data_IF_808957139521
#
_entry.id   IF_808957139521
#
_cell.length_a   1.000
_cell.length_b   1.000
_cell.length_c   1.000
_cell.angle_alpha   90.00
_cell.angle_beta   90.00
_cell.angle_gamma   90.00
#
_symmetry.space_group_name_H-M   'P 1'
#
loop_
_entity.id
_entity.type
_entity.pdbx_description
1 polymer ?
#
# COMPACT_ATOMS: atom_id res chain seq x y z
N UNK A 1 -23.08 -22.12 -26.35
CA UNK A 1 -22.37 -21.73 -25.46
C UNK A 1 -20.93 -21.94 -25.81
N UNK A 2 -19.84 -21.54 -26.18
CA UNK A 2 -18.71 -22.27 -26.23
C UNK A 2 -18.29 -22.96 -24.98
N UNK A 3 -17.79 -23.87 -25.19
CA UNK A 3 -16.97 -24.64 -23.87
C UNK A 3 -15.61 -23.98 -23.38
N UNK A 4 -16.06 -23.58 -22.08
CA UNK A 4 -15.03 -22.80 -21.32
C UNK A 4 -13.57 -23.70 -21.75
N UNK A 5 -12.36 -23.10 -21.85
CA UNK A 5 -11.15 -23.73 -21.96
C UNK A 5 -11.00 -24.79 -20.55
N UNK A 6 -9.96 -26.05 -21.09
CA UNK A 6 -9.88 -27.18 -20.16
C UNK A 6 -9.33 -26.78 -18.63
N UNK A 7 -8.62 -25.75 -18.88
CA UNK A 7 -7.90 -25.40 -17.47
C UNK A 7 -8.43 -24.63 -16.34
N UNK A 8 -9.52 -24.05 -17.05
CA UNK A 8 -10.29 -23.16 -15.93
C UNK A 8 -10.85 -23.87 -14.36
N UNK A 9 -10.58 -23.06 -13.45
CA UNK A 9 -11.77 -23.88 -12.50
C UNK A 9 -12.40 -22.97 -11.89
N UNK A 10 -12.51 -21.60 -12.12
CA UNK A 10 -13.39 -20.55 -12.15
C UNK A 10 -13.58 -19.51 -13.17
N UNK A 11 -14.93 -18.99 -13.06
CA UNK A 11 -15.13 -17.92 -13.74
C UNK A 11 -16.61 -17.47 -13.12
N UNK A 12 -16.22 -15.75 -12.83
CA UNK A 12 -17.27 -15.41 -11.80
C UNK A 12 -17.62 -13.76 -12.62
N UNK A 13 -18.71 -14.16 -12.85
CA UNK A 13 -19.53 -12.43 -13.07
C UNK A 13 -20.05 -11.69 -12.09
N UNK A 14 -19.36 -10.66 -11.31
CA UNK A 14 -20.57 -9.81 -10.62
C UNK A 14 -20.70 -7.99 -11.27
N UNK A 15 -22.21 -8.19 -11.33
CA UNK A 15 -23.11 -6.78 -11.35
C UNK A 15 -22.56 -6.38 -10.25
N UNK A 16 -21.30 -5.55 -10.12
CA UNK A 16 -21.74 -4.47 -9.00
C UNK A 16 -22.33 -3.81 -8.93
N UNK A 17 -23.64 -3.28 -9.73
CA UNK A 17 -24.04 -2.26 -9.97
C UNK A 17 -25.53 -2.67 -8.63
N UNK A 18 -25.61 -3.95 -9.22
CA UNK A 18 -27.01 -4.54 -9.13
C UNK A 18 -26.64 -4.77 -7.61
N UNK A 19 -25.65 -5.38 -7.24
CA UNK A 19 -25.20 -6.26 -5.87
C UNK A 19 -25.36 -4.84 -4.59
N UNK A 20 -24.96 -4.09 -5.06
CA UNK A 20 -24.76 -2.84 -4.43
C UNK A 20 -25.75 -2.41 -4.13
N UNK A 21 -26.92 -2.27 -5.53
CA UNK A 21 -28.29 -1.73 -5.02
C UNK A 21 -29.21 -2.29 -4.29
N UNK A 22 -29.24 -3.80 -4.42
CA UNK A 22 -29.83 -4.92 -3.86
C UNK A 22 -29.48 -4.58 -2.02
N UNK A 23 -27.98 -4.24 -1.62
CA UNK A 23 -27.44 -4.50 -0.15
C UNK A 23 -28.24 -2.87 0.16
N UNK A 24 -27.55 -2.14 -0.84
CA UNK A 24 -28.22 -0.40 -0.09
C UNK A 24 -29.97 -0.53 -0.18
N UNK A 25 -30.43 -1.13 -1.05
CA UNK A 25 -32.07 -1.35 -0.37
C UNK A 25 -32.39 -2.01 0.87
N UNK A 26 -31.42 -3.00 1.22
CA UNK A 26 -31.55 -3.56 2.27
C UNK A 26 -31.09 -2.68 3.58
N UNK A 27 -30.20 -2.38 3.16
CA UNK A 27 -29.32 -1.34 4.35
C UNK A 27 -29.94 -0.03 4.96
N UNK A 28 -30.44 0.82 3.48
CA UNK A 28 -31.06 1.55 4.21
C UNK A 28 -32.68 1.68 4.46
N UNK A 29 -33.28 0.40 5.04
CA UNK A 29 -34.23 0.14 5.96
C UNK A 29 -34.12 0.04 7.66
N UNK A 30 -32.49 -0.09 7.34
CA UNK A 30 -31.70 -0.68 8.71
C UNK A 30 -31.34 0.44 9.18
N UNK A 31 -29.96 0.55 8.69
CA UNK A 31 -29.13 1.73 9.00
C UNK A 31 -29.01 3.05 8.15
N UNK A 32 -29.73 4.07 7.99
CA UNK A 32 -29.99 5.17 6.88
C UNK A 32 -28.21 5.46 6.57
N UNK A 33 -27.62 5.45 7.82
CA UNK A 33 -26.43 6.40 7.76
C UNK A 33 -25.56 4.89 7.16
N UNK A 34 -25.45 3.61 7.09
CA UNK A 34 -24.88 2.67 6.51
C UNK A 34 -25.08 3.22 4.60
N UNK A 35 -26.00 3.34 4.36
CA UNK A 35 -26.56 3.31 2.86
C UNK A 35 -26.05 4.58 1.86
N UNK A 36 -25.62 5.87 3.30
CA UNK A 36 -24.46 6.98 2.42
C UNK A 36 -23.55 6.08 1.78
N UNK A 37 -22.82 5.47 3.01
CA UNK A 37 -21.31 4.84 2.73
C UNK A 37 -21.29 4.13 1.47
N UNK A 38 -22.29 3.10 1.17
CA UNK A 38 -22.29 2.06 0.01
C UNK A 38 -22.60 3.17 -1.19
N UNK A 39 -23.58 3.93 -1.18
CA UNK A 39 -23.81 5.06 -2.44
C UNK A 39 -22.39 5.70 -2.99
N UNK A 40 -21.69 5.60 -1.81
CA UNK A 40 -20.35 6.23 -2.63
C UNK A 40 -19.49 5.11 -2.88
N UNK A 41 -19.42 4.09 -1.57
CA UNK A 41 -18.40 3.08 -2.60
C UNK A 41 -19.11 2.49 -3.89
N UNK A 42 -20.10 2.16 -4.45
CA UNK A 42 -21.04 2.01 -5.77
C UNK A 42 -20.39 3.15 -6.55
N UNK A 43 -20.37 4.54 -6.30
CA UNK A 43 -19.52 5.38 -7.38
C UNK A 43 -18.42 5.00 -7.74
N UNK A 44 -17.34 4.32 -6.60
CA UNK A 44 -15.76 4.01 -6.89
C UNK A 44 -15.63 2.87 -7.51
N UNK A 45 -16.71 1.53 -6.69
CA UNK A 45 -16.53 0.58 -7.76
C UNK A 45 -16.85 -0.08 -9.03
N UNK A 46 -16.30 -0.57 -9.93
CA UNK A 46 -16.61 -0.98 -10.81
C UNK A 46 -18.13 -1.42 -11.29
N UNK A 47 -18.35 -0.88 -12.30
CA UNK A 47 -20.15 -1.17 -12.65
C UNK A 47 -20.32 -2.31 -12.73
N UNK A 48 -19.30 -3.35 -13.50
CA UNK A 48 -19.36 -5.17 -14.15
C UNK A 48 -17.70 -5.12 -14.02
N UNK A 49 -17.73 -6.52 -13.68
CA UNK A 49 -16.57 -7.12 -13.71
C UNK A 49 -16.86 -8.81 -13.77
N UNK A 50 -15.32 -9.32 -14.58
CA UNK A 50 -15.70 -10.57 -14.28
C UNK A 50 -14.27 -10.72 -14.45
N UNK A 51 -13.92 -12.26 -13.31
CA UNK A 51 -12.81 -12.51 -13.23
C UNK A 51 -12.93 -14.27 -13.57
N UNK A 52 -11.27 -14.52 -13.74
CA UNK A 52 -11.39 -15.79 -13.84
C UNK A 52 -10.17 -16.93 -13.12
N UNK A 53 -10.79 -17.55 -12.95
CA UNK A 53 -8.78 -18.70 -12.43
C UNK A 53 -8.78 -19.90 -12.90
N UNK A 54 -7.42 -20.11 -12.95
CA UNK A 54 -6.79 -21.17 -13.12
C UNK A 54 -5.64 -21.77 -12.90
N UNK A 55 -5.22 -23.16 -13.24
CA UNK A 55 -3.99 -23.79 -12.81
C UNK A 55 -2.73 -23.41 -14.07
N UNK A 56 -1.55 -23.22 -13.73
CA UNK A 56 -0.82 -23.52 -14.85
C UNK A 56 0.33 -24.17 -14.50
N UNK A 57 1.41 -24.41 -15.41
CA UNK A 57 2.37 -25.41 -14.56
C UNK A 57 3.37 -25.16 -13.39
N UNK A 58 3.20 -23.58 -13.35
CA UNK A 58 3.84 -23.13 -11.48
C UNK A 58 3.45 -22.69 -10.94
N UNK A 59 1.85 -22.44 -11.39
CA UNK A 59 1.13 -20.98 -10.62
C UNK A 59 -0.33 -21.19 -10.48
N UNK A 60 -1.42 -20.66 -9.70
CA UNK A 60 -2.00 -20.37 -9.71
C UNK A 60 -2.36 -19.28 -10.07
N UNK A 61 -3.36 -18.61 -11.04
CA UNK A 61 -3.53 -17.27 -12.10
C UNK A 61 -4.86 -16.41 -11.69
N UNK A 62 -5.27 -15.27 -11.25
CA UNK A 62 -6.40 -14.69 -11.28
C UNK A 62 -6.30 -13.51 -12.30
N UNK A 63 -7.37 -14.11 -13.20
CA UNK A 63 -7.90 -12.38 -13.88
C UNK A 63 -8.66 -12.21 -14.16
N UNK A 64 -8.86 -10.48 -13.59
CA UNK A 64 -9.77 -10.01 -13.35
C UNK A 64 -10.16 -8.67 -14.71
N UNK A 65 -11.41 -8.78 -15.03
CA UNK A 65 -11.57 -7.20 -15.71
C UNK A 65 -12.91 -6.68 -15.51
N UNK A 66 -12.61 -5.30 -15.10
CA UNK A 66 -13.93 -4.92 -14.92
C UNK A 66 -13.93 -3.05 -15.78
N UNK A 67 -15.32 -2.36 -15.68
CA UNK A 67 -15.17 -1.15 -16.21
C UNK A 67 -15.15 -0.01 -14.84
N UNK A 68 -14.40 0.95 -14.38
CA UNK A 68 -14.50 1.95 -13.82
C UNK A 68 -15.21 2.79 -13.83
N UNK A 69 -15.84 3.61 -13.09
CA UNK A 69 -16.78 4.88 -13.15
C UNK A 69 -16.06 6.03 -13.90
N UNK A 70 -14.38 6.03 -13.36
CA UNK A 70 -13.36 7.18 -13.84
C UNK A 70 -12.50 6.20 -14.42
N UNK A 71 -12.10 7.34 -15.15
CA UNK A 71 -10.40 6.64 -16.39
C UNK A 71 -9.28 6.40 -15.01
N UNK A 72 -8.47 5.20 -14.61
CA UNK A 72 -7.70 4.73 -13.77
C UNK A 72 -6.95 5.14 -14.01
N UNK A 73 -5.29 5.51 -13.01
CA UNK A 73 -4.19 6.34 -13.93
C UNK A 73 -3.67 5.63 -14.79
N UNK A 74 -2.76 5.93 -15.92
CA UNK A 74 -2.56 5.75 -16.80
C UNK A 74 -1.60 4.93 -16.81
N UNK A 75 -1.51 3.79 -17.53
CA UNK A 75 0.15 2.82 -17.68
C UNK A 75 1.49 3.12 -18.24
N UNK A 76 2.90 3.43 -16.99
CA UNK A 76 3.18 3.57 -17.22
C UNK A 76 4.41 3.02 -16.22
N UNK A 77 5.20 3.08 -16.83
CA UNK A 77 6.80 2.69 -15.98
C UNK A 77 7.16 3.35 -15.12
N UNK A 78 6.70 3.58 -13.53
CA UNK A 78 7.28 4.63 -13.24
C UNK A 78 8.61 4.75 -12.24
N UNK A 79 9.27 3.47 -12.86
CA UNK A 79 10.91 3.09 -12.33
C UNK A 79 11.14 3.29 -10.46
N UNK A 80 9.74 3.53 -9.97
CA UNK A 80 9.92 3.14 -8.59
C UNK A 80 10.70 1.78 -7.94
N UNK A 81 10.35 0.73 -8.56
CA UNK A 81 11.55 -0.07 -7.61
C UNK A 81 12.60 -0.10 -8.06
N UNK A 82 13.14 0.72 -8.94
CA UNK A 82 14.71 1.27 -9.22
C UNK A 82 15.30 1.67 -8.13
N UNK A 83 14.05 1.87 -7.28
CA UNK A 83 14.79 2.94 -5.55
C UNK A 83 14.16 1.83 -4.51
N UNK A 84 13.75 0.32 -4.58
CA UNK A 84 13.98 -0.10 -4.09
C UNK A 84 14.77 -1.77 -3.61
N UNK A 85 15.20 -1.60 -2.49
CA UNK A 85 16.31 -2.66 -1.98
C UNK A 85 15.85 -3.93 -2.67
N UNK A 86 16.93 -4.72 -3.16
CA UNK A 86 16.65 -6.08 -3.90
C UNK A 86 16.09 -7.04 -3.16
N UNK A 87 16.03 -6.91 -1.87
CA UNK A 87 15.38 -7.98 -0.55
C UNK A 87 14.06 -7.18 0.01
N UNK A 88 13.63 -6.69 -0.54
CA UNK A 88 12.04 -6.42 -0.26
C UNK A 88 11.26 -8.08 -0.62
N UNK A 89 11.25 -7.84 0.65
CA UNK A 89 10.01 -9.43 0.81
C UNK A 89 8.96 -8.21 0.17
N UNK A 90 8.36 -7.36 0.07
CA UNK A 90 7.05 -6.35 -0.39
C UNK A 90 7.23 -5.67 -0.88
N UNK A 91 6.62 -5.23 -1.96
CA UNK A 91 6.63 -4.24 -3.36
C UNK A 91 5.64 -4.00 -3.32
N UNK A 92 4.81 -2.66 -3.73
CA UNK A 92 3.38 -2.25 -4.19
C UNK A 92 3.62 -0.95 -4.42
N UNK A 93 3.43 -0.65 -5.86
CA UNK A 93 3.22 0.93 -6.16
C UNK A 93 1.80 1.06 -7.78
N UNK A 94 1.44 2.44 -7.51
CA UNK A 94 0.55 3.09 -7.73
C UNK A 94 0.79 4.19 -7.96
N UNK A 95 0.08 5.02 -9.30
CA UNK A 95 0.03 5.85 -9.91
C UNK A 95 -0.68 6.78 -9.06
N UNK A 96 -0.52 8.16 -8.55
CA UNK A 96 -0.98 9.68 -8.30
C UNK A 96 -1.83 9.00 -7.63
N UNK A 97 -1.14 8.39 -5.96
CA UNK A 97 -1.81 7.94 -5.14
C UNK A 97 -1.81 8.87 -4.30
N UNK A 98 -1.76 10.44 -3.99
CA UNK A 98 -2.13 11.48 -3.54
C UNK A 98 -3.54 11.71 -3.52
N UNK A 99 -3.73 12.19 -5.03
CA UNK A 99 -5.50 12.49 -5.83
C UNK A 99 -6.49 10.36 -4.92
N UNK A 100 -5.75 9.84 -4.96
CA UNK A 100 -6.47 8.59 -4.34
C UNK A 100 -6.67 9.08 -3.16
N UNK A 101 -5.77 8.83 -2.14
CA UNK A 101 -5.54 9.38 -0.39
C UNK A 101 -6.73 10.52 -0.35
N UNK A 102 -6.54 11.35 -1.06
CA UNK A 102 -7.22 12.74 -0.60
C UNK A 102 -8.91 12.65 -1.25
N UNK A 103 -9.47 12.17 -2.01
CA UNK A 103 -10.05 11.19 -2.67
C UNK A 103 -10.98 10.22 -1.16
N UNK A 104 -10.12 9.38 -0.37
CA UNK A 104 -10.65 8.85 0.12
C UNK A 104 -11.00 8.88 1.66
N UNK A 105 -10.00 10.29 1.72
CA UNK A 105 -10.27 11.29 3.50
C UNK A 105 -11.15 11.94 3.79
N UNK A 106 -11.90 12.34 2.11
CA UNK A 106 -13.02 13.61 1.92
C UNK A 106 -14.07 12.43 1.92
N UNK A 107 -14.12 11.13 1.34
CA UNK A 107 -14.98 9.97 2.09
C UNK A 107 -15.26 9.41 2.92
N UNK A 108 -14.39 9.31 4.11
CA UNK A 108 -14.43 8.81 5.60
C UNK A 108 -14.68 10.31 6.17
N UNK A 109 -14.46 11.51 5.55
CA UNK A 109 -15.02 12.53 6.70
C UNK A 109 -16.30 12.60 6.31
N UNK A 110 -16.66 12.07 5.28
CA UNK A 110 -18.13 12.16 5.05
C UNK A 110 -19.14 10.73 5.84
N UNK A 111 -18.43 9.88 5.86
CA UNK A 111 -18.99 8.89 6.40
C UNK A 111 -19.33 9.03 8.13
N UNK A 112 -17.92 9.49 8.82
CA UNK A 112 -17.73 10.10 9.98
C UNK A 112 -19.07 11.10 9.73
N UNK A 113 -19.21 12.18 9.78
CA UNK A 113 -20.24 13.29 9.37
C UNK A 113 -21.85 12.14 9.52
N UNK A 114 -22.07 11.76 8.56
CA UNK A 114 -23.33 10.80 8.41
C UNK A 114 -23.18 9.73 9.72
N UNK A 115 -22.27 9.03 10.22
CA UNK A 115 -22.26 8.36 11.41
C UNK A 115 -22.79 8.60 12.73
N UNK A 116 -22.92 10.43 12.85
CA UNK A 116 -22.62 11.17 13.99
C UNK A 116 -21.54 10.70 15.35
N UNK A 117 -20.47 10.07 14.78
CA UNK A 117 -19.32 9.44 15.65
C UNK A 117 -18.24 10.70 15.95
N UNK A 118 -17.04 10.95 15.41
CA UNK A 118 -16.19 12.32 16.13
C UNK A 118 -16.97 13.14 15.36
N UNK A 119 -17.54 14.25 16.43
CA UNK A 119 -18.23 15.53 15.64
C UNK A 119 -17.15 16.26 14.47
N UNK A 120 -17.86 16.93 13.54
CA UNK A 120 -17.12 17.65 12.30
C UNK A 120 -16.49 18.67 13.16
N UNK A 121 -16.97 19.28 14.12
CA UNK A 121 -16.03 20.28 14.78
C UNK A 121 -14.79 20.16 15.03
N UNK A 122 -14.55 18.58 15.83
CA UNK A 122 -12.86 18.07 16.36
C UNK A 122 -12.41 18.10 14.53
N UNK A 123 -12.96 17.55 13.57
CA UNK A 123 -11.96 17.27 12.38
C UNK A 123 -11.75 18.98 11.56
N UNK A 124 -12.66 19.64 11.68
CA UNK A 124 -12.46 20.63 11.35
C UNK A 124 -11.40 22.02 12.26
N UNK A 125 -11.45 21.37 13.90
CA UNK A 125 -10.15 21.68 14.34
C UNK A 125 -8.74 21.23 14.02
N UNK A 126 -8.88 19.83 13.92
CA UNK A 126 -7.59 19.58 13.18
C UNK A 126 -6.93 20.16 11.65
N UNK A 127 -8.17 19.87 10.52
CA UNK A 127 -7.71 20.70 9.54
C UNK A 127 -7.41 22.36 9.83
N UNK A 128 -7.79 22.89 10.41
CA UNK A 128 -7.81 24.18 11.00
C UNK A 128 -6.57 24.50 11.33
N UNK A 129 -5.60 23.74 12.32
CA UNK A 129 -4.65 23.45 12.84
C UNK A 129 -3.78 23.02 12.12
N UNK A 130 -4.44 22.43 11.25
CA UNK A 130 -3.02 21.58 10.08
C UNK A 130 -3.40 22.67 8.38
N UNK A 131 -3.68 23.84 8.57
CA UNK A 131 -4.07 24.55 7.99
C UNK A 131 -4.42 24.53 6.54
N UNK A 132 -5.05 23.27 6.42
CA UNK A 132 -5.85 23.07 5.07
C UNK A 132 -6.95 21.62 5.37
N UNK A 133 -7.36 21.21 4.48
CA UNK A 133 -8.02 20.15 4.41
C UNK A 133 -7.72 18.63 4.31
N UNK A 134 -7.37 17.96 5.26
CA UNK A 134 -6.54 16.71 5.42
C UNK A 134 -6.15 16.34 3.87
N UNK A 135 -6.98 16.01 2.93
CA UNK A 135 -6.95 15.31 1.40
C UNK A 135 -5.47 16.54 1.34
N UNK A 136 -5.36 17.30 1.58
CA UNK A 136 -4.35 18.65 1.43
C UNK A 136 -2.71 18.41 1.76
N UNK A 137 -2.83 17.28 2.37
CA UNK A 137 -1.69 16.75 3.60
C UNK A 137 -1.10 15.68 2.58
N UNK A 138 -2.01 14.77 2.00
CA UNK A 138 -1.46 13.82 0.79
C UNK A 138 -1.33 14.50 -0.54
N UNK A 139 -2.07 15.57 -1.74
CA UNK A 139 -2.10 15.63 -2.37
C UNK A 139 -0.62 15.70 -2.96
N UNK A 140 0.08 16.17 -2.96
CA UNK A 140 1.54 16.48 -3.17
C UNK A 140 2.19 14.93 -3.63
N UNK A 141 1.40 13.87 -2.88
CA UNK A 141 2.09 12.43 -3.55
C UNK A 141 1.44 12.10 -5.00
N UNK A 142 2.84 12.29 -5.51
CA UNK A 142 2.21 11.35 -7.19
C UNK A 142 2.70 9.87 -7.42
N UNK A 143 3.79 9.18 -8.13
CA UNK A 143 3.63 7.78 -8.13
C UNK A 143 4.35 7.31 -6.71
N UNK A 144 3.73 6.64 -5.82
CA UNK A 144 3.99 6.04 -4.80
C UNK A 144 4.41 4.40 -4.67
N UNK A 145 5.24 4.08 -4.01
CA UNK A 145 5.71 2.28 -3.79
C UNK A 145 5.55 2.27 -2.19
N UNK A 146 4.84 1.42 -2.03
CA UNK A 146 4.95 0.51 -0.48
C UNK A 146 6.26 -0.07 -0.74
N UNK A 147 6.79 -0.37 0.47
CA UNK A 147 7.90 -1.26 0.32
C UNK A 147 8.30 -1.98 1.71
N UNK A 148 8.32 -3.07 2.16
CA UNK A 148 8.54 -3.90 2.95
C UNK A 148 9.10 -4.92 2.81
N UNK A 149 9.97 -5.26 4.01
CA UNK A 149 11.18 -6.38 4.52
C UNK A 149 11.90 -6.54 5.86
N UNK A 150 13.05 -7.57 5.74
CA UNK A 150 13.83 -7.55 6.71
C UNK A 150 14.99 -7.28 6.57
N UNK A 151 15.99 -6.71 7.17
CA UNK A 151 17.35 -6.15 7.22
C UNK A 151 17.97 -6.39 8.47
N UNK A 152 19.03 -6.67 8.40
CA UNK A 152 20.41 -6.83 10.28
C UNK A 152 19.31 -6.68 11.49
N UNK A 153 18.59 -8.05 11.17
CA UNK A 153 18.03 -8.17 12.05
C UNK A 153 16.03 -7.72 12.61
N UNK A 154 15.91 -6.67 11.96
CA UNK A 154 14.91 -6.01 12.13
C UNK A 154 13.77 -5.79 10.64
N UNK A 155 12.82 -5.83 11.02
CA UNK A 155 11.62 -5.72 10.31
C UNK A 155 11.70 -3.98 9.43
N UNK A 156 11.69 -3.80 8.66
CA UNK A 156 11.69 -1.87 7.85
C UNK A 156 9.90 -2.22 7.26
N UNK A 157 9.52 -1.07 7.30
CA UNK A 157 8.32 -0.53 5.84
C UNK A 157 8.40 0.84 5.79
N UNK A 158 8.38 1.31 4.51
CA UNK A 158 8.47 2.50 4.46
C UNK A 158 7.90 2.74 2.78
N UNK A 159 7.52 3.78 2.59
CA UNK A 159 6.84 4.63 1.29
C UNK A 159 7.65 5.39 0.65
N UNK A 160 8.40 5.69 -0.83
CA UNK A 160 8.90 5.99 -1.58
C UNK A 160 7.86 6.86 -2.57
N UNK A 161 7.83 7.84 -2.24
CA UNK A 161 7.31 9.16 -3.20
C UNK A 161 7.47 9.73 -4.77
N UNK A 162 7.07 9.98 -5.58
CA UNK A 162 7.47 10.99 -6.76
C UNK A 162 7.01 11.66 -6.10
N UNK A 163 6.81 13.45 -5.53
CA UNK A 163 6.30 14.61 -5.23
C UNK A 163 5.71 15.07 -6.52
N UNK A 164 4.59 15.53 -6.36
CA UNK A 164 4.10 16.64 -7.83
C UNK A 164 4.67 17.44 -7.27
N UNK A 165 4.85 18.01 -6.22
CA UNK A 165 5.61 19.33 -5.29
C UNK A 165 6.25 19.22 -4.38
N UNK A 166 7.50 18.84 -4.30
CA UNK A 166 8.69 18.48 -3.26
C UNK A 166 8.56 19.79 -2.05
N UNK A 167 8.43 21.12 -2.53
CA UNK A 167 8.14 22.27 -1.38
C UNK A 167 7.00 21.92 -0.78
N UNK A 168 5.57 21.30 -1.00
CA UNK A 168 4.35 21.19 -0.68
C UNK A 168 4.67 20.03 0.29
N UNK A 169 5.33 18.97 -0.06
CA UNK A 169 5.97 18.00 0.70
C UNK A 169 6.39 18.34 1.78
N UNK A 170 7.86 19.35 1.73
CA UNK A 170 8.19 19.27 2.71
C UNK A 170 7.80 20.30 3.72
N UNK A 171 6.74 21.20 3.21
CA UNK A 171 6.23 22.03 4.04
C UNK A 171 4.72 21.66 5.09
N UNK A 172 4.34 20.06 4.40
CA UNK A 172 2.88 19.18 4.82
C UNK A 172 3.82 18.41 6.22
N UNK A 173 5.24 17.54 6.11
CA UNK A 173 5.95 17.53 7.09
C UNK A 173 6.58 17.82 7.80
N UNK A 174 6.74 19.12 8.05
CA UNK A 174 7.14 20.23 8.77
C UNK A 174 6.06 20.60 9.87
N UNK A 175 5.00 20.68 8.81
CA UNK A 175 3.53 20.87 9.48
C UNK A 175 3.45 19.69 10.71
N UNK A 176 3.43 18.47 10.39
CA UNK A 176 3.00 17.50 10.83
C UNK A 176 3.94 17.36 12.26
N UNK A 177 5.29 17.87 12.01
CA UNK A 177 6.19 17.48 13.21
C UNK A 177 6.09 18.55 13.86
N UNK A 178 5.32 19.75 13.76
CA UNK A 178 4.80 20.91 14.58
C UNK A 178 3.45 20.52 15.72
N UNK A 179 2.67 19.44 14.95
CA UNK A 179 1.64 19.32 15.45
C UNK A 179 2.04 18.04 16.66
N UNK A 180 2.90 17.31 16.36
CA UNK A 180 3.39 16.73 17.11
C UNK A 180 4.33 16.59 18.13
N UNK A 181 4.71 17.59 18.52
CA UNK A 181 5.75 18.17 19.23
C UNK A 181 4.30 19.23 19.67
N UNK A 182 3.49 19.29 19.38
CA UNK A 182 2.22 20.48 20.41
C UNK A 182 1.29 18.86 21.17
N UNK A 183 1.00 18.25 20.29
CA UNK A 183 0.74 17.23 20.77
C UNK A 183 1.46 17.08 22.13
N UNK A 184 2.36 16.25 22.17
CA UNK A 184 3.14 15.93 22.91
C UNK A 184 3.52 16.77 24.18
N UNK A 185 3.25 18.51 24.24
CA UNK A 185 3.63 19.33 25.06
C UNK A 185 2.15 19.85 25.63
N UNK A 186 1.44 18.78 24.94
CA UNK A 186 -0.52 19.20 25.69
C UNK A 186 -0.36 17.64 26.36
N UNK A 187 0.75 17.06 27.28
CA UNK A 187 0.34 15.70 27.55
C UNK A 187 -0.19 14.97 26.45
N UNK A 188 0.24 14.62 25.51
CA UNK A 188 0.45 13.42 24.60
C UNK A 188 1.89 12.68 24.57
N UNK A 189 1.61 11.33 23.87
CA UNK A 189 2.84 10.55 23.78
C UNK A 189 4.33 11.70 23.49
N UNK A 190 5.26 10.79 24.86
CA UNK A 190 6.44 11.93 24.46
C UNK A 190 6.76 11.76 23.08
N UNK A 191 7.27 13.13 22.15
CA UNK A 191 7.87 13.21 20.79
C UNK A 191 9.14 13.61 21.00
N UNK A 192 10.23 13.01 19.99
CA UNK A 192 11.74 13.26 19.86
C UNK A 192 11.88 13.84 18.47
N UNK A 193 12.15 14.81 18.22
CA UNK A 193 12.75 15.00 17.16
C UNK A 193 13.80 15.02 16.41
N UNK A 194 15.07 14.52 15.82
CA UNK A 194 15.84 14.93 15.43
C UNK A 194 16.43 14.74 14.37
N UNK A 195 17.35 15.34 13.88
CA UNK A 195 18.24 15.75 12.50
C UNK A 195 19.09 14.64 12.16
N UNK A 196 19.32 14.65 11.11
CA UNK A 196 21.02 14.08 10.65
C UNK A 196 21.25 14.57 9.10
N UNK A 197 22.42 14.94 8.51
CA UNK A 197 22.82 14.79 7.33
C UNK A 197 23.34 13.67 6.82
N UNK A 198 22.98 13.26 5.38
CA UNK A 198 22.76 12.22 4.87
C UNK A 198 23.13 12.36 3.50
N UNK A 199 24.98 12.60 3.04
CA UNK A 199 25.05 12.73 1.92
C UNK A 199 24.69 14.32 1.26
N UNK A 200 24.24 15.13 2.17
CA UNK A 200 23.77 16.13 1.70
C UNK A 200 21.89 16.70 1.94
N UNK A 201 21.61 15.17 2.09
CA UNK A 201 20.36 15.29 2.20
C UNK A 201 19.77 15.10 3.64
N UNK A 202 19.02 16.26 4.60
CA UNK A 202 18.05 15.95 5.77
C UNK A 202 17.29 14.96 6.16
N UNK A 203 17.95 13.98 6.66
CA UNK A 203 16.99 12.75 7.74
C UNK A 203 16.24 13.13 8.49
N UNK A 204 14.99 13.37 9.12
CA UNK A 204 14.41 13.62 10.24
C UNK A 204 14.07 12.61 10.85
N UNK A 205 14.12 11.95 11.66
CA UNK A 205 13.97 10.89 12.86
C UNK A 205 13.39 11.28 13.80
N UNK A 206 11.60 10.92 13.74
CA UNK A 206 10.48 11.05 14.89
C UNK A 206 10.58 10.03 15.45
N UNK A 207 10.78 10.12 17.20
CA UNK A 207 10.73 9.27 17.81
C UNK A 207 9.81 9.22 18.63
N UNK A 208 9.08 8.16 19.15
CA UNK A 208 7.78 8.37 19.95
C UNK A 208 8.22 7.39 21.41
N UNK A 209 7.53 7.55 22.42
CA UNK A 209 7.52 6.45 23.32
C UNK A 209 6.40 5.87 23.45
N UNK A 210 6.02 4.69 22.84
CA UNK A 210 5.62 3.37 22.47
C UNK A 210 5.14 2.79 23.96
N UNK A 211 5.88 3.09 24.38
CA UNK A 211 6.11 1.60 25.79
C UNK A 211 6.74 0.30 25.73
N UNK A 212 6.80 -0.70 26.72
CA UNK A 212 7.62 -1.38 26.65
C UNK A 212 7.49 -2.91 25.62
N UNK A 213 6.24 -2.63 25.63
CA UNK A 213 5.66 -3.39 24.16
C UNK A 213 5.39 -3.49 22.83
N UNK A 214 5.85 -2.26 22.77
CA UNK A 214 6.11 -1.80 21.40
C UNK A 214 7.87 -2.47 20.85
N UNK A 215 7.86 -2.97 19.50
CA UNK A 215 8.64 -3.07 19.37
C UNK A 215 9.64 -2.22 18.19
N UNK A 216 11.33 -1.97 18.92
CA UNK A 216 11.55 -0.86 18.53
C UNK A 216 11.91 -0.04 17.35
N UNK A 217 11.68 -1.03 16.06
CA UNK A 217 11.53 -0.84 14.60
C UNK A 217 10.14 0.18 14.53
N UNK A 218 9.15 0.01 15.28
CA UNK A 218 7.73 0.34 15.47
C UNK A 218 7.73 1.87 16.49
N UNK A 219 9.01 2.42 16.79
CA UNK A 219 9.11 3.69 18.14
C UNK A 219 9.29 4.71 17.63
N UNK A 220 9.60 4.52 16.00
CA UNK A 220 10.74 5.25 15.31
C UNK A 220 10.37 5.61 13.87
N UNK A 221 9.69 6.83 13.28
CA UNK A 221 9.59 6.87 11.66
C UNK A 221 10.42 7.80 11.33
N UNK A 222 11.41 7.67 10.18
CA UNK A 222 12.14 8.57 9.67
C UNK A 222 11.76 8.90 8.33
N UNK A 223 11.63 10.23 7.99
CA UNK A 223 11.96 10.90 6.42
C UNK A 223 12.68 11.81 6.18
N UNK A 224 12.80 11.74 4.42
CA UNK A 224 14.09 12.50 3.73
C UNK A 224 12.97 13.12 2.51
N UNK A 225 13.30 14.56 2.04
CA UNK A 225 12.46 15.19 1.18
C UNK A 225 13.64 15.82 0.31
N UNK A 226 13.80 15.12 -0.67
CA UNK A 226 14.45 15.39 -2.04
C UNK A 226 13.91 16.30 -3.14
N UNK A 227 14.10 16.80 -3.88
CA UNK A 227 13.33 17.65 -5.18
C UNK A 227 13.13 16.20 -6.26
N UNK A 228 13.22 15.45 -5.87
CA UNK A 228 13.02 14.00 -7.25
C UNK A 228 12.07 12.97 -5.94
N UNK A 229 12.18 12.89 -4.71
CA UNK A 229 11.68 11.92 -4.05
C UNK A 229 11.32 12.68 -2.51
N UNK A 230 10.08 11.73 -2.00
CA UNK A 230 9.94 11.86 -0.55
C UNK A 230 9.92 10.41 -0.06
N UNK A 231 11.00 10.00 0.98
CA UNK A 231 10.97 8.76 1.41
C UNK A 231 10.55 8.85 2.82
N UNK A 232 9.77 7.99 3.35
CA UNK A 232 9.36 7.93 4.95
C UNK A 232 8.99 6.61 5.24
N UNK A 233 9.99 6.32 6.33
CA UNK A 233 10.00 4.82 6.66
C UNK A 233 10.31 4.27 8.35
N UNK A 234 9.70 3.04 8.75
CA UNK A 234 9.91 2.93 10.34
C UNK A 234 11.02 2.52 10.83
N UNK A 235 11.91 2.81 11.83
CA UNK A 235 13.08 2.29 12.29
C UNK A 235 13.87 3.35 12.02
N UNK A 236 15.60 2.95 11.91
CA UNK A 236 15.98 4.20 11.84
C UNK A 236 17.56 3.90 10.67
N UNK A 237 16.87 2.46 9.91
CA UNK A 237 17.61 2.24 8.36
C UNK A 237 16.98 2.73 6.83
N UNK A 238 15.72 2.60 7.09
CA UNK A 238 14.91 2.34 5.45
C UNK A 238 15.61 3.46 4.91
N UNK A 239 15.12 4.84 5.75
CA UNK A 239 15.40 6.19 4.86
C UNK A 239 17.01 6.33 4.31
N UNK A 240 17.92 6.01 5.18
CA UNK A 240 19.33 5.91 4.71
C UNK A 240 19.70 4.78 3.35
N UNK A 241 19.02 3.80 3.77
CA UNK A 241 19.36 2.42 2.94
C UNK A 241 18.57 3.28 1.21
N UNK A 242 17.58 3.47 0.97
CA UNK A 242 17.00 4.35 0.40
C UNK A 242 17.55 5.34 -0.84
N UNK A 243 18.30 6.32 0.35
CA UNK A 243 19.23 7.22 -0.16
C UNK A 243 20.34 6.81 -0.90
N UNK A 244 21.26 5.84 -0.41
CA UNK A 244 21.97 5.07 -0.75
C UNK A 244 22.11 4.20 -2.05
N UNK A 245 20.67 3.79 -2.10
CA UNK A 245 20.53 2.81 -3.09
C UNK A 245 20.87 2.91 -4.10
N UNK A 246 22.06 1.70 -4.66
CA UNK A 246 22.18 1.70 -6.25
C UNK A 246 21.51 1.43 -7.06
N UNK A 247 21.48 1.62 -8.58
CA UNK A 247 20.61 1.08 -9.38
C UNK A 247 21.11 -0.80 -9.65
N UNK A 248 21.96 -0.70 -9.79
CA UNK A 248 22.53 -2.26 -8.93
C UNK A 248 22.15 -3.37 -8.36
N UNK A 249 22.07 -2.68 -7.27
CA UNK A 249 21.49 -3.39 -5.62
C UNK A 249 19.50 -3.38 -5.71
N UNK A 250 19.34 -2.49 -6.56
CA UNK A 250 17.66 -2.33 -6.58
C UNK A 250 16.54 -3.52 -6.64
N UNK A 251 15.93 -3.73 -6.31
CA UNK A 251 14.52 -4.31 -7.33
C UNK A 251 14.17 -4.38 -8.22
N UNK A 252 14.10 -2.87 -9.27
CA UNK A 252 14.03 -3.17 -10.26
C UNK A 252 15.41 -3.61 -11.29
N UNK A 253 16.40 -3.99 -10.71
CA UNK A 253 17.42 -4.62 -11.51
C UNK A 253 17.20 -6.23 -11.57
N UNK A 254 16.27 -6.65 -10.35
CA UNK A 254 16.25 -8.26 -9.96
C UNK A 254 15.83 -8.71 -11.32
N UNK A 255 16.36 -10.02 -11.60
CA UNK A 255 15.63 -10.40 -12.42
C UNK A 255 14.51 -11.44 -12.41
N UNK A 256 15.00 -12.09 -11.40
CA UNK A 256 13.12 -12.67 -10.92
C UNK A 256 12.11 -11.78 -10.16
N UNK A 257 12.28 -10.45 -9.81
CA UNK A 257 11.31 -9.52 -10.15
C UNK A 257 10.34 -9.06 -11.69
N UNK A 258 11.63 -8.65 -12.58
CA UNK A 258 11.52 -8.10 -13.55
C UNK A 258 10.26 -9.32 -14.55
N UNK A 259 11.20 -10.86 -14.43
CA UNK A 259 10.59 -11.72 -15.18
C UNK A 259 9.10 -12.23 -14.39
N UNK A 260 8.86 -12.14 -13.21
CA UNK A 260 8.06 -12.20 -12.45
C UNK A 260 6.56 -11.04 -12.97
N UNK A 261 7.12 -9.59 -12.95
CA UNK A 261 6.06 -8.67 -13.65
C UNK A 261 5.65 -8.58 -14.53
N UNK A 262 6.64 -9.23 -15.85
CA UNK A 262 6.64 -9.47 -17.19
C UNK A 262 5.38 -10.29 -17.48
N UNK A 263 5.16 -11.29 -16.74
CA UNK A 263 4.50 -12.29 -16.43
C UNK A 263 3.09 -12.00 -16.09
N UNK A 264 3.05 -11.14 -15.59
CA UNK A 264 1.24 -10.62 -15.12
C UNK A 264 1.22 -9.43 -16.14
N UNK A 265 1.69 -8.68 -16.60
CA UNK A 265 1.93 -7.48 -17.22
C UNK A 265 2.65 -6.56 -17.72
N UNK A 266 3.57 -6.42 -17.15
CA UNK A 266 5.80 -5.74 -17.52
C UNK A 266 4.93 -4.59 -16.79
N UNK A 267 6.21 -3.76 -17.29
CA UNK A 267 6.95 -2.28 -15.98
C UNK A 267 5.33 -1.06 -16.83
N UNK A 268 4.88 -0.95 -18.01
CA UNK A 268 4.01 -0.29 -17.82
C UNK A 268 2.16 -0.92 -17.56
N UNK A 269 2.10 -0.42 -16.71
CA UNK A 269 0.96 -0.53 -15.13
C UNK A 269 0.48 0.54 -15.33
N UNK A 270 -0.99 0.21 -14.40
CA UNK A 270 -1.53 0.79 -13.14
C UNK A 270 -1.18 1.17 -12.30
N UNK A 271 -0.51 0.14 -11.84
CA UNK A 271 -0.01 -0.63 -10.12
C UNK A 271 0.44 -2.18 -10.67
N UNK A 272 1.68 -2.70 -9.87
CA UNK A 272 2.03 -3.63 -9.48
C UNK A 272 1.96 -3.75 -7.84
N UNK A 273 2.35 -5.04 -7.55
CA UNK A 273 2.08 -5.85 -6.38
C UNK A 273 2.81 -7.00 -6.76
N UNK A 274 4.42 -6.95 -5.74
CA UNK A 274 5.49 -8.03 -5.10
C UNK A 274 5.00 -8.38 -4.23
N UNK A 275 5.20 -9.96 -3.37
CA UNK A 275 5.49 -10.57 -2.23
C UNK A 275 6.57 -11.40 -2.22
N UNK A 276 7.74 -11.68 -2.07
CA UNK A 276 8.51 -12.74 -2.08
C UNK A 276 8.44 -13.29 -0.30
N UNK A 277 7.17 -15.08 -0.66
CA UNK A 277 6.81 -15.15 0.27
C UNK A 277 7.87 -16.55 0.47
N UNK A 278 9.05 -16.42 -0.06
CA UNK A 278 10.24 -17.18 0.41
C UNK A 278 11.00 -16.18 1.19
N UNK A 279 11.23 -15.21 1.49
CA UNK A 279 11.91 -13.77 2.05
C UNK A 279 11.07 -13.61 3.11
N UNK A 280 9.94 -13.59 3.29
CA UNK A 280 8.77 -14.09 3.98
C UNK A 280 8.86 -14.77 5.30
N UNK A 281 9.14 -16.27 4.39
CA UNK A 281 8.81 -17.46 5.54
C UNK A 281 10.28 -17.41 6.29
N UNK A 282 11.60 -16.68 5.75
CA UNK A 282 13.03 -17.32 6.16
C UNK A 282 12.93 -15.88 7.35
N UNK A 283 12.45 -14.59 6.93
CA UNK A 283 12.10 -13.44 7.89
C UNK A 283 11.46 -14.00 9.80
N UNK A 284 10.14 -15.07 9.26
CA UNK A 284 9.11 -15.29 10.03
C UNK A 284 9.57 -16.78 10.92
N UNK A 285 10.53 -17.92 10.41
CA UNK A 285 10.81 -18.59 11.00
C UNK A 285 11.73 -18.82 12.35
N UNK A 286 12.66 -17.97 12.79
CA UNK A 286 13.33 -17.82 13.49
C UNK A 286 11.95 -17.21 15.14
N UNK A 287 11.08 -16.58 14.64
CA UNK A 287 10.21 -16.06 15.54
C UNK A 287 9.41 -17.43 16.23
N UNK A 288 9.21 -18.16 15.07
CA UNK A 288 8.27 -19.55 15.53
C UNK A 288 8.39 -20.05 17.24
N UNK A 289 7.38 -19.89 18.29
CA UNK A 289 7.30 -20.16 19.23
C UNK A 289 7.76 -21.68 19.59
N UNK A 290 8.97 -22.28 20.49
CA UNK A 290 9.48 -22.85 20.91
C UNK A 290 8.56 -23.95 21.04
N UNK A 291 7.38 -24.39 21.49
CA UNK A 291 6.31 -24.54 21.84
C UNK A 291 5.58 -25.09 20.81
N UNK A 292 5.15 -23.88 19.40
CA UNK A 292 4.32 -24.03 18.43
C UNK A 292 5.56 -24.77 17.28
N UNK A 293 7.05 -25.05 17.75
CA UNK A 293 8.01 -25.22 16.75
C UNK A 293 7.70 -26.94 15.73
N UNK A 294 7.28 -27.80 16.69
CA UNK A 294 6.81 -29.36 16.21
C UNK A 294 5.79 -28.97 15.31
N UNK A 295 4.51 -28.35 15.36
CA UNK A 295 3.44 -28.15 14.69
C UNK A 295 3.46 -27.54 13.82
N UNK A 296 4.48 -26.51 13.99
CA UNK A 296 4.93 -25.60 12.41
C UNK A 296 5.62 -26.37 11.50
N UNK A 297 6.66 -27.27 11.83
CA UNK A 297 7.37 -28.27 10.89
C UNK A 297 6.54 -29.28 10.18
N UNK A 298 5.79 -29.89 10.71
CA UNK A 298 4.84 -30.89 10.28
C UNK A 298 3.77 -30.39 9.68
N UNK A 299 3.42 -29.63 9.78
CA UNK A 299 1.74 -29.70 10.10
C UNK A 299 1.45 -28.29 9.16
N UNK A 300 2.50 -27.02 8.98
CA UNK A 300 2.45 -25.81 8.04
C UNK A 300 3.64 -25.49 7.18
N UNK A 301 4.96 -25.81 7.04
CA UNK A 301 5.91 -25.48 6.65
C UNK A 301 5.38 -26.67 5.39
N UNK A 302 5.09 -27.69 5.39
CA UNK A 302 4.83 -28.44 3.82
C UNK A 302 3.94 -27.89 3.11
N UNK A 303 3.09 -27.25 3.77
CA UNK A 303 1.71 -26.49 2.98
C UNK A 303 2.49 -25.13 2.27
N UNK A 304 3.32 -24.75 2.73
CA UNK A 304 3.55 -23.25 2.65
C UNK A 304 4.93 -23.36 1.85
N UNK A 305 6.03 -24.22 2.29
CA UNK A 305 7.24 -24.64 1.41
C UNK A 305 7.13 -24.36 -0.29
N UNK A 306 6.18 -24.87 -1.09
CA UNK A 306 6.06 -24.64 -1.90
C UNK A 306 5.85 -23.36 -2.50
N UNK A 307 5.16 -22.10 -2.01
CA UNK A 307 5.26 -21.21 -2.33
C UNK A 307 6.44 -20.23 -2.48
N UNK A 308 6.87 -19.89 -3.64
CA UNK A 308 7.41 -18.88 -4.28
C UNK A 308 7.10 -17.24 -4.24
N UNK A 309 6.50 -16.69 -5.15
CA UNK A 309 5.99 -15.54 -4.54
C UNK A 309 4.59 -15.40 -5.12
N UNK A 310 4.37 -14.44 -4.73
CA UNK A 310 3.12 -13.28 -5.31
C UNK A 310 3.43 -12.28 -6.44
N UNK A 311 2.58 -12.47 -7.35
CA UNK A 311 3.25 -11.04 -8.02
C UNK A 311 1.41 -10.69 -8.98
N UNK A 312 1.09 -9.44 -9.06
CA UNK A 312 -0.18 -8.71 -9.30
C UNK A 312 0.60 -7.50 -10.60
N UNK A 313 -0.18 -7.07 -11.54
CA UNK A 313 -0.20 -6.03 -12.33
C UNK A 313 -1.51 -6.25 -12.81
N UNK A 314 -1.60 -4.57 -12.95
CA UNK A 314 -3.11 -3.61 -13.64
C UNK A 314 -2.58 -2.99 -14.94
N UNK A 315 -3.77 -3.33 -15.68
CA UNK A 315 -3.60 -2.39 -16.82
C UNK A 315 -5.03 -1.85 -17.54
N UNK A 316 -4.71 -0.26 -17.85
CA UNK A 316 -6.14 0.50 -18.15
C UNK A 316 -6.21 0.20 -19.56
N UNK A 317 -7.12 0.20 -19.91
CA UNK A 317 -7.78 0.63 -21.94
C UNK A 317 -9.22 1.60 -21.50
N UNK A 318 -8.86 2.94 -21.41
CA UNK A 318 -9.95 4.05 -20.96
C UNK A 318 -10.63 3.52 -19.93
N UNK A 319 -11.80 3.12 -19.61
CA UNK A 319 -12.09 3.28 -18.17
C UNK A 319 -11.66 1.57 -17.87
N UNK A 320 -12.07 0.56 -18.64
CA UNK A 320 -11.29 -0.58 -18.57
C UNK A 320 -10.27 -1.27 -17.93
N UNK A 321 -10.11 -1.75 -16.31
CA UNK A 321 -9.22 -2.07 -15.44
C UNK A 321 -8.79 -3.44 -15.52
N UNK A 322 -8.09 -3.94 -16.49
CA UNK A 322 -7.75 -5.16 -16.44
C UNK A 322 -6.57 -5.86 -15.48
N UNK A 323 -6.85 -6.59 -14.03
CA UNK A 323 -5.66 -6.84 -13.82
C UNK A 323 -5.45 -8.66 -13.64
N UNK A 324 -3.92 -9.12 -13.48
CA UNK A 324 -3.82 -10.38 -13.28
C UNK A 324 -2.93 -10.67 -11.97
N UNK A 325 -3.48 -11.66 -11.31
CA UNK A 325 -2.31 -11.74 -10.14
C UNK A 325 -2.10 -13.14 -10.19
N UNK A 326 -0.84 -13.68 -10.59
CA UNK A 326 -0.61 -14.79 -9.97
C UNK A 326 0.24 -15.48 -9.22
N UNK A 327 0.10 -16.71 -8.06
CA UNK A 327 0.66 -16.93 -7.03
C UNK A 327 1.32 -18.47 -7.03
N UNK A 328 3.05 -18.44 -7.64
CA UNK A 328 3.87 -19.02 -7.87
C UNK A 328 4.30 -20.31 -7.12
N UNK A 329 4.36 -21.47 -7.21
CA UNK A 329 4.57 -22.19 -7.07
C UNK A 329 6.38 -22.98 -7.66
N UNK A 330 6.92 -23.69 -6.62
CA UNK A 330 8.15 -24.28 -7.13
C UNK A 330 8.51 -25.59 -7.28
#
# INVERSE_FOLDING_TARGET
MSRLPADRVLTASIDMKALLAGIQTDLASAQPSAAAVINQLAAQAPTFSVSSARFENDRFVVDTSGTLASSPPANTDRGLASLVPNDAIFFADGGQIGTGLANNITYLKGVIAASGGVGTQQLDQVEAVLGGDLGSFVSWMGDTAVVGGYANGAPYVGLISEPTDAGIARTKLLQLQSLLQLASANGGPTVKISTADHGGTTITTISFDAGSSTPSWASSLQYAVTDQRVVIGSGDSFVARVLDMQAASSLGNSARFRAALDSVGGSSNTGAIWFDLVALRAALEPFVPADSKAIYETSIKPWVAPFDYLVAASKADGQQLNSRIAVVVK
#
